data_IF_859827760031
#
_entry.id   IF_859827760031
#
_cell.length_a   1.000
_cell.length_b   1.000
_cell.length_c   1.000
_cell.angle_alpha   90.00
_cell.angle_beta   90.00
_cell.angle_gamma   90.00
#
_symmetry.space_group_name_H-M   'P 1'
#
loop_
_entity.id
_entity.type
_entity.pdbx_description
1 polymer ?
#
# COMPACT_ATOMS: atom_id res chain seq x y z
N UNK A 1 -8.36 -11.87 21.04
CA UNK A 1 -6.44 -12.18 20.52
C UNK A 1 -5.81 -11.93 21.24
N UNK A 2 -4.83 -12.94 21.77
CA UNK A 2 -3.80 -12.78 22.69
C UNK A 2 -2.75 -12.72 22.06
N UNK A 3 -2.03 -11.70 22.40
CA UNK A 3 -0.51 -10.74 21.87
C UNK A 3 0.58 -11.48 22.24
N UNK A 4 1.44 -11.92 21.74
CA UNK A 4 2.47 -12.63 22.75
C UNK A 4 3.18 -11.61 22.49
N UNK A 5 4.29 -11.07 23.77
CA UNK A 5 5.16 -10.19 23.68
C UNK A 5 6.46 -10.67 23.73
N UNK A 6 7.13 -10.25 23.26
CA UNK A 6 8.84 -10.48 22.79
C UNK A 6 8.96 -10.54 23.99
N UNK A 7 8.91 -10.58 25.34
CA UNK A 7 9.51 -10.93 26.62
C UNK A 7 8.67 -12.63 26.74
N UNK A 8 7.77 -12.64 26.82
CA UNK A 8 7.47 -14.28 26.72
C UNK A 8 8.31 -15.07 25.51
N UNK A 9 8.64 -14.39 24.47
CA UNK A 9 8.85 -15.60 23.18
C UNK A 9 10.27 -15.72 23.24
N UNK A 10 11.37 -14.74 24.31
CA UNK A 10 12.26 -14.81 24.30
C UNK A 10 12.36 -15.97 25.62
N UNK A 11 11.56 -15.71 26.89
CA UNK A 11 11.65 -16.43 28.00
C UNK A 11 11.74 -17.82 27.36
N UNK A 12 10.50 -18.11 26.35
CA UNK A 12 10.01 -19.61 26.09
C UNK A 12 11.25 -20.31 25.04
N UNK A 13 12.33 -19.13 24.86
CA UNK A 13 13.40 -19.94 23.81
C UNK A 13 14.23 -19.91 24.93
N UNK A 14 14.59 -19.18 25.39
CA UNK A 14 15.69 -19.17 26.95
C UNK A 14 15.26 -20.84 27.67
N UNK A 15 14.63 -21.11 28.11
CA UNK A 15 13.88 -22.02 29.03
C UNK A 15 14.38 -23.43 28.12
N UNK A 16 13.32 -23.47 26.96
CA UNK A 16 13.60 -24.38 25.88
C UNK A 16 15.16 -24.85 25.94
N UNK A 17 16.31 -23.91 25.30
CA UNK A 17 17.25 -23.87 25.11
C UNK A 17 17.94 -24.77 26.14
N UNK A 18 17.88 -24.41 27.60
CA UNK A 18 18.31 -24.70 29.04
C UNK A 18 17.57 -26.17 29.11
N UNK A 19 16.89 -26.46 28.73
CA UNK A 19 16.64 -27.80 29.20
C UNK A 19 17.25 -28.34 28.13
N UNK A 20 16.53 -28.37 26.67
CA UNK A 20 17.79 -29.06 26.17
C UNK A 20 19.12 -29.61 26.05
N UNK A 21 19.66 -28.21 26.52
CA UNK A 21 21.33 -28.44 27.35
C UNK A 21 21.53 -29.11 28.30
N UNK A 22 20.54 -29.32 28.83
CA UNK A 22 20.50 -30.05 30.30
C UNK A 22 19.93 -31.28 30.47
N UNK A 23 19.41 -32.00 29.26
CA UNK A 23 19.02 -33.31 28.48
C UNK A 23 20.52 -33.55 27.90
N UNK A 24 21.24 -33.31 26.94
CA UNK A 24 21.88 -33.60 26.26
C UNK A 24 23.44 -34.29 27.32
N UNK A 25 23.54 -33.06 27.98
CA UNK A 25 24.64 -32.86 29.26
C UNK A 25 24.49 -34.17 30.07
N UNK A 26 23.10 -34.44 30.63
CA UNK A 26 22.44 -35.71 31.26
C UNK A 26 22.92 -36.97 30.35
N UNK A 27 22.30 -36.91 29.21
CA UNK A 27 22.78 -38.29 28.92
C UNK A 27 24.56 -38.70 28.15
N UNK A 28 25.08 -37.45 28.10
CA UNK A 28 26.56 -37.98 27.91
C UNK A 28 26.78 -38.09 29.24
N UNK A 29 26.73 -37.65 30.11
CA UNK A 29 27.01 -37.83 31.54
C UNK A 29 26.70 -39.58 32.27
N UNK A 30 25.51 -39.94 31.87
CA UNK A 30 25.04 -41.42 32.08
C UNK A 30 25.57 -42.25 31.20
N UNK A 31 25.72 -42.19 30.15
CA UNK A 31 26.77 -43.02 29.23
C UNK A 31 28.85 -43.02 29.62
N UNK A 32 29.03 -41.79 29.89
CA UNK A 32 30.77 -41.64 29.82
C UNK A 32 30.83 -41.70 31.67
N UNK A 33 30.03 -41.09 32.68
CA UNK A 33 30.21 -41.51 33.83
C UNK A 33 31.19 -40.39 34.35
N UNK A 34 31.90 -39.15 33.18
CA UNK A 34 32.86 -37.98 33.23
C UNK A 34 31.68 -36.62 32.89
N UNK A 35 31.76 -36.20 34.42
CA UNK A 35 31.54 -35.10 34.24
C UNK A 35 31.97 -33.77 33.58
N UNK A 36 32.75 -33.58 33.61
CA UNK A 36 33.70 -33.09 32.94
C UNK A 36 33.49 -32.66 30.89
N UNK A 37 33.06 -34.03 30.75
CA UNK A 37 32.77 -34.23 29.11
C UNK A 37 31.77 -34.06 29.03
N UNK A 38 30.66 -34.51 29.90
CA UNK A 38 29.29 -34.42 29.93
C UNK A 38 28.81 -32.40 29.49
N UNK A 39 29.46 -31.80 30.72
CA UNK A 39 29.31 -30.13 30.62
C UNK A 39 30.14 -29.39 29.36
N UNK A 40 31.05 -30.17 29.29
CA UNK A 40 32.29 -29.95 27.96
C UNK A 40 31.24 -29.82 26.66
N UNK A 41 30.83 -31.01 26.64
CA UNK A 41 29.90 -31.03 25.07
C UNK A 41 28.48 -30.21 25.17
N UNK A 42 27.51 -29.97 26.18
CA UNK A 42 26.50 -29.42 26.12
C UNK A 42 26.76 -27.70 25.84
N UNK A 43 27.93 -27.24 26.41
CA UNK A 43 28.74 -25.85 25.99
C UNK A 43 29.18 -25.89 24.60
N UNK A 44 29.41 -26.80 23.73
CA UNK A 44 29.64 -26.80 22.38
C UNK A 44 28.76 -27.19 22.07
N UNK A 45 27.36 -28.08 22.44
CA UNK A 45 26.44 -27.99 21.54
C UNK A 45 25.63 -26.64 21.18
N UNK A 46 25.63 -26.13 22.44
CA UNK A 46 24.86 -24.52 22.39
C UNK A 46 25.59 -24.05 21.47
N UNK A 47 26.74 -23.54 21.26
CA UNK A 47 27.12 -22.87 20.27
C UNK A 47 27.08 -23.19 18.81
N UNK A 48 27.04 -24.30 18.69
CA UNK A 48 27.22 -25.34 17.57
C UNK A 48 25.46 -24.74 17.06
N UNK A 49 24.81 -25.36 18.10
CA UNK A 49 23.28 -24.73 17.14
C UNK A 49 23.09 -23.88 16.74
N UNK A 50 23.63 -22.68 17.71
CA UNK A 50 23.62 -21.29 17.91
C UNK A 50 24.17 -21.25 16.26
N UNK A 51 25.53 -21.46 15.87
CA UNK A 51 26.01 -21.21 14.47
C UNK A 51 24.89 -22.01 13.84
N UNK A 52 24.89 -22.69 13.61
CA UNK A 52 23.81 -23.64 12.57
C UNK A 52 22.84 -23.31 12.35
N UNK A 53 21.58 -22.42 13.32
CA UNK A 53 20.47 -21.55 13.15
C UNK A 53 21.07 -20.47 12.31
N UNK A 54 22.20 -19.78 12.62
CA UNK A 54 22.06 -19.05 11.69
C UNK A 54 22.48 -18.74 10.34
N UNK A 55 23.43 -19.72 10.26
CA UNK A 55 23.68 -20.48 8.91
C UNK A 55 22.57 -20.97 8.23
N UNK A 56 21.50 -21.70 8.68
CA UNK A 56 20.63 -22.04 8.30
C UNK A 56 19.24 -20.81 8.00
N UNK A 57 18.97 -20.22 9.12
CA UNK A 57 18.21 -18.79 8.59
C UNK A 57 18.93 -17.92 7.51
N UNK A 58 20.14 -17.85 7.55
CA UNK A 58 20.73 -17.42 6.46
C UNK A 58 20.76 -18.10 4.68
N UNK A 59 20.48 -19.25 4.98
CA UNK A 59 20.30 -20.31 3.58
C UNK A 59 18.47 -19.91 3.27
N UNK A 60 18.11 -19.98 4.50
CA UNK A 60 16.69 -20.05 3.89
C UNK A 60 15.89 -18.53 3.62
N UNK A 61 16.75 -17.17 4.01
CA UNK A 61 16.61 -16.42 3.35
C UNK A 61 16.75 -16.47 1.78
N UNK A 62 17.63 -16.83 1.40
CA UNK A 62 17.86 -16.74 0.21
C UNK A 62 16.77 -17.99 -0.70
N UNK A 63 16.16 -18.99 0.11
CA UNK A 63 15.51 -19.65 -0.30
C UNK A 63 14.05 -18.74 -0.59
N UNK A 64 13.24 -18.59 -1.96
CA UNK A 64 12.16 -18.09 -1.74
C UNK A 64 10.81 -18.75 -1.76
N UNK A 65 11.13 -20.28 -1.80
CA UNK A 65 9.95 -21.07 -1.82
C UNK A 65 8.91 -20.86 -0.60
N UNK A 66 7.53 -21.21 -0.66
CA UNK A 66 6.65 -20.06 -0.41
C UNK A 66 6.47 -18.51 -0.08
N UNK A 67 7.34 -17.92 -0.16
CA UNK A 67 6.96 -16.74 -0.34
C UNK A 67 6.67 -16.10 -2.05
N UNK A 68 4.99 -15.60 -1.41
CA UNK A 68 4.16 -15.19 -2.17
C UNK A 68 4.73 -13.66 -3.35
N UNK A 69 5.49 -13.21 -3.64
CA UNK A 69 5.41 -11.54 -4.07
C UNK A 69 3.97 -11.22 -4.73
N UNK A 70 3.42 -10.12 -3.99
CA UNK A 70 2.67 -9.67 -4.30
C UNK A 70 2.87 -8.13 -4.77
N UNK A 71 2.32 -7.96 -6.35
CA UNK A 71 3.36 -7.32 -7.33
C UNK A 71 2.39 -5.94 -6.93
N UNK A 72 3.37 -4.93 -6.29
CA UNK A 72 2.79 -3.40 -5.87
C UNK A 72 2.74 -2.59 -7.07
N UNK A 73 1.41 -1.96 -7.25
CA UNK A 73 0.77 -0.90 -8.25
C UNK A 73 0.38 0.80 -7.41
N UNK A 74 0.06 0.93 -8.64
CA UNK A 74 -0.53 2.58 -8.37
C UNK A 74 -2.09 2.64 -8.70
N UNK A 75 -3.16 2.75 -7.79
CA UNK A 75 -3.99 2.85 -8.02
C UNK A 75 -4.99 4.30 -7.98
N UNK A 76 -4.75 4.70 -9.22
CA UNK A 76 -5.26 5.94 -9.26
C UNK A 76 -6.24 6.94 -9.77
N UNK A 77 -7.12 7.27 -8.36
CA UNK A 77 -8.66 7.58 -8.93
C UNK A 77 -8.11 9.03 -9.41
N UNK A 78 -9.19 9.25 -10.61
CA UNK A 78 -9.20 10.24 -11.35
C UNK A 78 -10.68 10.57 -11.61
N UNK A 79 -11.51 12.23 -11.38
CA UNK A 79 -12.37 12.44 -11.86
C UNK A 79 -13.35 14.33 -10.98
N UNK A 80 -14.07 14.50 -11.11
CA UNK A 80 -14.55 15.63 -10.95
C UNK A 80 -14.57 16.03 -9.44
N UNK A 81 -14.04 17.26 -9.29
CA UNK A 81 -14.89 17.50 -7.92
C UNK A 81 -15.99 17.48 -7.49
N UNK A 82 -15.41 16.68 -5.78
CA UNK A 82 -16.87 15.74 -5.49
C UNK A 82 -17.68 14.96 -6.31
N UNK A 83 -16.89 14.21 -6.87
CA UNK A 83 -17.11 12.95 -7.45
C UNK A 83 -17.11 11.58 -6.89
N UNK A 84 -16.55 11.53 -5.24
CA UNK A 84 -16.71 10.32 -4.17
C UNK A 84 -15.42 9.81 -4.29
N UNK A 85 -14.31 10.35 -5.38
CA UNK A 85 -13.13 10.17 -5.55
C UNK A 85 -12.29 9.33 -3.85
N UNK A 86 -12.27 10.17 -2.93
CA UNK A 86 -11.71 9.84 -1.54
C UNK A 86 -12.35 9.30 -0.76
N UNK A 87 -13.66 9.22 -0.74
CA UNK A 87 -14.42 8.05 0.27
C UNK A 87 -14.48 6.21 -0.43
N UNK A 88 -14.63 6.47 -1.96
CA UNK A 88 -14.19 4.81 -2.44
C UNK A 88 -12.15 5.06 -1.96
N UNK A 89 -11.73 5.52 -2.47
CA UNK A 89 -10.37 5.19 -2.31
C UNK A 89 -9.73 4.94 -0.96
N UNK A 90 -10.31 5.43 0.05
CA UNK A 90 -10.52 5.55 1.53
C UNK A 90 -11.18 4.07 2.10
N UNK A 91 -12.18 3.40 1.59
CA UNK A 91 -12.90 2.15 1.53
C UNK A 91 -11.96 1.23 0.70
N UNK A 92 -11.47 1.19 -0.73
CA UNK A 92 -10.03 0.49 -0.63
C UNK A 92 -9.05 -0.12 -0.45
N UNK A 93 -8.47 1.26 0.37
CA UNK A 93 -7.25 1.37 1.03
C UNK A 93 -7.74 0.82 2.31
N UNK A 94 -8.55 0.97 2.87
CA UNK A 94 -8.90 0.11 4.51
C UNK A 94 -8.73 -1.51 3.67
N UNK A 95 -9.54 -2.28 2.86
CA UNK A 95 -9.03 -3.41 2.55
C UNK A 95 -8.13 -3.98 1.98
N UNK A 96 -7.47 -3.22 1.48
CA UNK A 96 -5.70 -3.32 1.21
C UNK A 96 -4.98 -4.05 2.38
N UNK A 97 -5.18 -2.43 3.44
CA UNK A 97 -4.21 -2.42 4.31
C UNK A 97 -4.75 -4.08 5.47
N UNK A 98 -5.71 -4.14 5.71
CA UNK A 98 -6.08 -5.14 6.31
C UNK A 98 -5.59 -6.90 5.69
N UNK A 99 -5.13 -6.94 4.26
CA UNK A 99 -4.66 -8.00 3.64
C UNK A 99 -3.24 -8.05 4.42
N UNK A 100 -2.37 -7.03 4.77
CA UNK A 100 -1.22 -7.36 5.22
C UNK A 100 0.14 -6.72 4.34
N UNK A 101 -0.61 -6.25 3.30
CA UNK A 101 0.41 -6.09 2.27
C UNK A 101 0.64 -4.52 2.60
N UNK A 102 2.47 -3.53 2.05
CA UNK A 102 2.57 -2.76 2.66
C UNK A 102 1.43 -1.91 1.49
N UNK A 103 0.74 -0.80 1.81
CA UNK A 103 0.10 0.15 0.89
C UNK A 103 0.12 1.26 1.91
N UNK A 104 0.21 2.52 0.77
CA UNK A 104 0.27 4.26 1.75
C UNK A 104 -1.14 4.75 0.42
N UNK A 105 -1.51 5.73 1.07
CA UNK A 105 -2.69 6.42 0.87
C UNK A 105 -1.89 8.13 0.69
N UNK A 106 -2.41 8.37 -0.07
CA UNK A 106 -1.88 9.94 -0.88
C UNK A 106 -2.87 10.21 -1.85
N UNK A 107 -3.21 11.73 -1.24
CA UNK A 107 -4.35 12.83 -1.60
C UNK A 107 -3.51 13.79 -2.11
N UNK A 108 -4.43 15.00 -2.61
CA UNK A 108 -4.07 16.23 -2.93
C UNK A 108 -3.74 17.07 -1.58
N UNK A 109 -3.69 17.10 -0.46
CA UNK A 109 -3.71 17.40 0.90
C UNK A 109 -2.35 16.90 1.50
N UNK A 110 -1.77 15.67 1.28
CA UNK A 110 -0.82 15.19 1.99
C UNK A 110 0.47 15.17 0.83
N UNK A 111 -0.01 16.06 -0.39
CA UNK A 111 1.40 16.08 -1.42
C UNK A 111 1.88 17.37 -1.74
N UNK A 112 0.42 18.11 -1.52
CA UNK A 112 0.61 19.02 -2.20
C UNK A 112 1.34 20.04 -1.41
N UNK A 113 1.72 20.27 -0.11
CA UNK A 113 2.67 21.50 0.67
C UNK A 113 3.58 20.93 0.60
N UNK A 114 3.92 19.48 0.20
CA UNK A 114 5.36 18.76 -0.15
C UNK A 114 6.03 19.53 -1.02
N UNK A 115 5.38 20.84 -2.20
CA UNK A 115 6.28 21.00 -3.25
C UNK A 115 5.69 22.31 -3.50
N UNK A 116 6.73 23.26 -3.44
CA UNK A 116 6.70 25.02 -3.82
C UNK A 116 6.11 25.29 -4.91
N UNK A 117 5.41 26.56 -5.32
CA UNK A 117 4.62 27.24 -5.56
C UNK A 117 3.54 26.27 -6.27
N UNK A 118 2.32 26.57 -5.48
CA UNK A 118 1.04 26.09 -5.36
C UNK A 118 0.02 26.88 -5.29
N UNK A 119 -0.60 26.87 -6.74
CA UNK A 119 -1.75 27.58 -7.91
C UNK A 119 -2.48 26.70 -8.57
N UNK A 120 -3.61 26.44 -8.92
CA UNK A 120 -4.73 26.14 -9.28
C UNK A 120 -4.52 26.66 -11.17
N UNK A 121 -3.66 26.97 -11.59
CA UNK A 121 -3.31 27.30 -13.00
C UNK A 121 -3.14 25.95 -13.58
N UNK A 122 -3.92 25.66 -15.00
CA UNK A 122 -3.79 24.21 -15.53
C UNK A 122 -2.22 24.13 -15.59
N UNK A 123 -1.44 24.66 -15.72
CA UNK A 123 0.44 24.94 -15.65
C UNK A 123 0.82 23.75 -14.22
N UNK A 124 0.41 24.81 -13.18
CA UNK A 124 0.76 24.29 -11.40
C UNK A 124 -0.40 23.00 -11.39
N UNK A 125 -1.27 22.67 -11.89
CA UNK A 125 -2.36 21.64 -11.99
C UNK A 125 -1.32 20.36 -12.17
N UNK A 126 -1.18 20.59 -13.59
CA UNK A 126 -0.14 19.43 -14.53
C UNK A 126 1.24 19.01 -13.56
N UNK A 127 1.49 20.17 -12.96
CA UNK A 127 2.97 20.43 -12.42
C UNK A 127 2.88 19.10 -11.04
N UNK A 128 1.60 19.56 -10.60
CA UNK A 128 1.74 18.95 -9.34
C UNK A 128 1.05 17.33 -9.41
N UNK A 129 0.18 17.09 -10.42
CA UNK A 129 -0.11 15.59 -10.82
C UNK A 129 1.26 15.03 -11.47
N UNK A 130 2.08 15.59 -12.15
CA UNK A 130 3.08 14.84 -12.26
C UNK A 130 3.96 14.55 -11.65
N UNK A 131 4.83 15.36 -10.55
CA UNK A 131 4.94 15.53 -9.28
C UNK A 131 4.71 14.45 -8.03
N UNK A 132 3.32 14.04 -8.39
CA UNK A 132 2.60 13.46 -7.15
C UNK A 132 2.71 11.78 -8.28
N UNK A 133 2.31 11.41 -9.45
CA UNK A 133 2.72 10.95 -10.41
C UNK A 133 4.49 10.23 -9.88
N UNK A 134 4.88 11.14 -10.00
CA UNK A 134 6.49 10.37 -9.75
C UNK A 134 6.99 9.64 -8.23
N UNK A 135 6.06 10.48 -7.01
CA UNK A 135 6.31 10.03 -5.77
C UNK A 135 5.53 8.42 -5.85
N UNK A 136 4.14 8.05 -6.50
CA UNK A 136 3.52 7.24 -6.47
C UNK A 136 4.58 6.34 -7.47
N UNK A 137 5.48 6.04 -8.39
CA UNK A 137 5.87 5.40 -8.74
C UNK A 137 6.87 5.18 -8.08
N UNK A 138 7.96 5.96 -7.03
CA UNK A 138 8.94 5.71 -6.63
C UNK A 138 8.55 4.69 -5.39
N UNK A 139 7.74 5.25 -4.60
CA UNK A 139 6.82 4.12 -3.61
C UNK A 139 6.69 2.74 -4.44
N UNK A 140 5.78 2.41 -5.23
CA UNK A 140 6.22 1.00 -6.46
C UNK A 140 6.83 0.65 -6.44
N UNK A 141 7.96 1.07 -6.92
CA UNK A 141 9.19 0.64 -7.29
C UNK A 141 10.08 0.12 -6.23
N UNK A 142 9.94 0.76 -4.50
CA UNK A 142 10.08 0.00 -3.64
C UNK A 142 9.27 -1.10 -2.50
N UNK A 143 8.48 -1.56 -3.97
CA UNK A 143 7.01 -2.34 -2.76
C UNK A 143 6.14 -2.09 -2.31
N UNK A 144 5.85 -0.95 -2.32
CA UNK A 144 4.63 -0.23 -1.38
C UNK A 144 4.00 0.20 -2.67
N UNK A 145 2.54 -0.45 -2.43
CA UNK A 145 1.33 -0.32 -3.43
C UNK A 145 0.42 1.14 -2.64
N UNK A 146 0.28 1.79 -3.95
CA UNK A 146 -0.75 2.82 -3.76
C UNK A 146 -1.75 3.14 -4.21
N UNK A 147 -2.49 3.90 -3.06
CA UNK A 147 -3.77 4.22 -3.51
C UNK A 147 -3.84 5.70 -3.47
N UNK A 148 -3.82 6.36 -4.80
CA UNK A 148 -3.76 8.21 -4.93
C UNK A 148 -4.53 8.42 -5.76
N UNK A 149 -5.30 9.43 -4.75
CA UNK A 149 -6.84 10.29 -5.47
C UNK A 149 -6.36 11.76 -5.62
N UNK A 150 -6.42 11.83 -6.45
CA UNK A 150 -6.44 13.59 -7.49
C UNK A 150 -7.30 13.85 -8.72
N UNK A 151 -7.78 15.17 -8.63
CA UNK A 151 -8.54 15.53 -9.68
C UNK A 151 -8.07 15.19 -10.68
N UNK A 152 -6.67 15.49 -11.30
CA UNK A 152 -6.25 14.91 -12.57
C UNK A 152 -6.54 15.34 -13.40
N UNK A 153 -6.99 16.68 -14.12
CA UNK A 153 -8.17 17.06 -14.98
C UNK A 153 -7.32 16.51 -16.81
N UNK A 154 -6.16 16.99 -16.75
CA UNK A 154 -6.07 16.79 -17.88
C UNK A 154 -4.92 15.15 -18.11
N UNK A 155 -5.22 14.55 -19.57
CA UNK A 155 -4.88 13.53 -19.87
C UNK A 155 -3.42 13.33 -19.44
N UNK A 156 -2.96 14.15 -20.56
CA UNK A 156 -1.14 13.83 -20.64
C UNK A 156 -0.26 14.33 -19.52
N UNK A 157 -1.21 14.99 -17.99
CA UNK A 157 -0.65 14.06 -16.84
C UNK A 157 -0.78 13.11 -16.44
N UNK A 158 -1.97 12.12 -16.83
CA UNK A 158 -2.28 11.09 -16.41
C UNK A 158 -1.19 9.87 -17.03
N UNK A 159 -0.95 10.19 -18.33
CA UNK A 159 -0.53 9.30 -18.76
C UNK A 159 1.15 9.46 -18.63
N UNK A 160 1.56 10.58 -18.15
CA UNK A 160 2.93 10.64 -17.80
C UNK A 160 3.06 9.78 -16.57
N UNK A 161 2.14 9.98 -15.12
CA UNK A 161 2.27 9.32 -14.13
C UNK A 161 2.29 7.58 -14.27
N UNK A 162 1.42 7.42 -15.47
CA UNK A 162 1.14 5.94 -15.70
C UNK A 162 2.56 5.26 -16.56
N UNK A 163 3.21 6.34 -17.52
CA UNK A 163 4.44 5.76 -17.84
C UNK A 163 5.51 5.83 -16.87
N UNK A 164 5.07 6.23 -15.71
CA UNK A 164 6.63 6.15 -15.05
C UNK A 164 6.26 4.70 -13.87
N UNK A 165 5.40 4.23 -13.45
CA UNK A 165 4.98 3.13 -12.86
C UNK A 165 4.99 1.82 -13.39
N UNK A 166 5.31 0.39 -13.05
CA UNK A 166 5.60 -0.79 -13.69
C UNK A 166 3.61 -0.69 -14.09
N UNK A 167 3.00 -0.85 -12.64
CA UNK A 167 1.40 -1.50 -12.75
C UNK A 167 1.11 -0.24 -12.52
N UNK A 168 0.40 0.50 -13.05
CA UNK A 168 -0.69 1.39 -13.01
C UNK A 168 -2.05 1.30 -13.17
N UNK A 169 -3.12 1.57 -12.58
CA UNK A 169 -4.47 1.01 -13.02
C UNK A 169 -5.02 2.57 -12.22
N UNK A 170 -5.94 3.49 -13.28
CA UNK A 170 -6.51 4.28 -13.71
C UNK A 170 -7.94 3.93 -13.10
N UNK A 171 -8.22 4.80 -12.06
CA UNK A 171 -10.16 3.83 -11.98
C UNK A 171 -10.76 5.71 -11.63
N UNK A 172 -11.34 5.95 -13.54
CA UNK A 172 -12.01 6.88 -13.41
C UNK A 172 -13.51 6.62 -12.61
N UNK A 173 -13.55 7.63 -11.56
CA UNK A 173 -14.68 7.98 -10.97
C UNK A 173 -15.81 9.20 -11.97
N UNK A 174 -16.55 8.20 -12.78
CA UNK A 174 -17.40 8.65 -13.77
C UNK A 174 -18.75 9.36 -13.19
N UNK A 175 -18.94 10.56 -13.49
CA UNK A 175 -19.90 11.44 -13.12
C UNK A 175 -20.07 12.78 -14.16
N UNK A 176 -21.59 13.24 -13.89
CA UNK A 176 -21.56 14.83 -14.34
C UNK A 176 -21.69 15.56 -13.35
N UNK A 177 -20.88 17.26 -14.26
CA UNK A 177 -20.94 18.44 -13.54
C UNK A 177 -21.89 18.68 -12.24
N UNK A 178 -23.53 18.60 -12.87
CA UNK A 178 -24.56 18.87 -11.85
C UNK A 178 -24.58 18.01 -10.77
N UNK A 179 -24.53 16.62 -10.86
CA UNK A 179 -24.65 15.41 -9.74
C UNK A 179 -23.41 15.90 -8.98
N UNK A 180 -22.11 16.24 -9.49
CA UNK A 180 -21.08 16.72 -8.49
C UNK A 180 -21.40 17.98 -7.73
N UNK A 181 -22.16 18.72 -8.63
CA UNK A 181 -22.40 20.15 -7.86
C UNK A 181 -23.31 19.59 -6.71
N UNK A 182 -24.79 18.68 -6.73
CA UNK A 182 -25.21 18.62 -6.21
C UNK A 182 -25.20 17.50 -4.67
N UNK A 183 -23.64 17.17 -5.30
CA UNK A 183 -23.25 16.49 -3.85
C UNK A 183 -22.06 17.44 -3.25
N UNK A 184 -21.94 18.52 -3.38
CA UNK A 184 -20.87 19.40 -3.04
C UNK A 184 -21.43 20.19 -1.77
N UNK A 185 -21.16 19.37 -0.52
CA UNK A 185 -20.81 20.05 0.90
C UNK A 185 -20.32 20.88 1.36
N UNK A 186 -19.61 21.15 0.29
CA UNK A 186 -18.85 22.27 0.39
C UNK A 186 -18.91 23.34 -0.26
N UNK A 187 -19.29 23.80 -1.02
CA UNK A 187 -19.89 24.64 -1.68
C UNK A 187 -18.37 25.31 -2.57
N UNK A 188 -17.95 24.40 -2.91
CA UNK A 188 -16.91 24.69 -3.95
C UNK A 188 -17.36 24.90 -5.22
N UNK A 189 -18.19 24.25 -5.94
CA UNK A 189 -18.78 24.43 -7.51
C UNK A 189 -19.72 25.94 -7.32
N UNK A 190 -20.38 26.05 -5.95
CA UNK A 190 -20.91 27.71 -6.02
C UNK A 190 -20.10 28.48 -6.10
N UNK A 191 -18.57 28.61 -5.41
CA UNK A 191 -17.59 29.71 -5.52
C UNK A 191 -17.31 29.68 -6.72
N UNK A 192 -17.02 28.54 -7.08
CA UNK A 192 -16.49 28.21 -8.97
C UNK A 192 -17.57 29.08 -9.96
N UNK A 193 -18.65 28.76 -9.87
CA UNK A 193 -19.92 29.63 -10.57
C UNK A 193 -19.72 31.54 -10.28
N UNK A 194 -19.53 31.45 -9.41
CA UNK A 194 -19.73 32.95 -8.70
C UNK A 194 -18.31 33.64 -9.15
N UNK A 195 -17.38 32.49 -9.66
CA UNK A 195 -16.20 33.82 -9.92
C UNK A 195 -14.77 33.65 -8.59
N UNK A 196 -15.29 32.89 -7.79
CA UNK A 196 -14.23 33.12 -6.23
C UNK A 196 -12.70 32.19 -6.78
N UNK A 197 -13.37 30.62 -7.58
CA UNK A 197 -12.64 29.92 -7.78
C UNK A 197 -12.36 29.87 -9.18
N UNK A 198 -11.43 30.18 -9.87
CA UNK A 198 -10.62 30.19 -11.51
C UNK A 198 -9.98 28.96 -11.56
N UNK A 199 -10.10 28.58 -13.03
CA UNK A 199 -9.53 26.90 -13.63
C UNK A 199 -10.27 25.73 -12.79
N UNK A 200 -11.69 26.16 -12.54
CA UNK A 200 -12.14 25.00 -11.70
C UNK A 200 -12.58 23.76 -12.65
N UNK A 201 -11.99 22.36 -13.03
CA UNK A 201 -12.45 21.23 -13.40
C UNK A 201 -13.91 21.38 -13.51
N UNK A 202 -14.62 21.33 -15.10
CA UNK A 202 -16.09 20.93 -15.17
C UNK A 202 -16.78 22.34 -15.00
N UNK A 203 -16.00 23.90 -15.07
CA UNK A 203 -17.02 25.24 -14.58
C UNK A 203 -16.11 26.09 -15.63
N UNK A 204 -14.78 25.99 -15.17
CA UNK A 204 -13.79 26.63 -16.04
C UNK A 204 -13.13 26.71 -17.00
N UNK A 205 -13.07 24.77 -16.96
CA UNK A 205 -11.50 24.42 -17.54
C UNK A 205 -12.71 22.64 -18.07
N UNK A 206 -12.29 22.27 -19.13
CA UNK A 206 -12.56 20.88 -19.18
C UNK A 206 -11.70 19.73 -18.57
N UNK A 207 -12.47 19.05 -18.15
CA UNK A 207 -12.38 17.63 -17.48
C UNK A 207 -12.19 17.05 -18.62
N UNK A 208 -10.80 16.18 -18.89
CA UNK A 208 -10.85 15.29 -20.26
C UNK A 208 -10.91 13.58 -19.51
N UNK A 209 -11.88 13.13 -20.14
CA UNK A 209 -12.23 11.61 -19.78
C UNK A 209 -11.20 10.69 -19.98
N UNK A 210 -11.00 10.09 -18.96
CA UNK A 210 -9.83 8.64 -19.52
C UNK A 210 -10.23 8.26 -21.05
N UNK A 211 -9.44 7.49 -21.65
CA UNK A 211 -9.74 6.59 -22.93
C UNK A 211 -9.86 5.47 -22.58
N UNK A 212 -8.47 5.39 -22.28
CA UNK A 212 -8.17 3.38 -21.27
C UNK A 212 -7.99 3.25 -20.13
N UNK A 213 -8.85 3.76 -19.27
CA UNK A 213 -9.22 3.52 -17.76
C UNK A 213 -9.19 2.04 -17.91
N UNK A 214 -8.42 1.43 -16.65
CA UNK A 214 -8.64 -0.33 -16.00
C UNK A 214 -10.03 -0.13 -15.28
N UNK A 215 -10.59 0.88 -14.59
CA UNK A 215 -11.87 0.15 -13.87
C UNK A 215 -12.27 1.47 -13.48
N UNK A 216 -13.79 2.13 -14.84
CA UNK A 216 -14.42 3.34 -14.69
C UNK A 216 -15.61 2.96 -13.67
N UNK A 217 -16.01 3.51 -12.86
CA UNK A 217 -16.99 3.90 -12.16
C UNK A 217 -17.86 4.72 -12.28
N UNK A 218 -19.23 4.25 -12.53
CA UNK A 218 -20.48 5.55 -13.09
C UNK A 218 -20.99 6.00 -11.38
N UNK A 219 -20.42 6.50 -10.93
CA UNK A 219 -20.80 6.78 -9.31
C UNK A 219 -22.15 7.29 -9.19
N UNK A 220 -22.61 8.08 -10.08
CA UNK A 220 -24.04 8.49 -10.04
C UNK A 220 -25.18 7.59 -9.91
N UNK A 221 -24.41 6.07 -10.17
CA UNK A 221 -25.50 5.12 -10.24
C UNK A 221 -25.37 3.76 -9.78
N UNK A 222 -24.31 3.77 -8.71
CA UNK A 222 -23.93 2.93 -7.80
C UNK A 222 -23.82 3.90 -6.22
N UNK A 223 -23.54 2.75 -5.21
CA UNK A 223 -23.20 3.03 -4.29
C UNK A 223 -21.82 2.84 -4.12
N UNK A 224 -21.22 3.97 -2.49
CA UNK A 224 -19.85 3.52 -2.82
C UNK A 224 -19.37 2.35 -2.48
N UNK A 225 -19.90 1.50 -1.82
CA UNK A 225 -19.95 0.03 -1.16
C UNK A 225 -19.48 -0.49 -2.57
N UNK A 226 -20.21 -0.39 -3.84
CA UNK A 226 -20.48 -1.10 -4.47
C UNK A 226 -19.66 -0.66 -5.77
N UNK A 227 -19.07 0.75 -5.40
CA UNK A 227 -17.82 0.88 -6.36
C UNK A 227 -16.37 0.18 -5.70
N UNK A 228 -16.43 0.39 -4.53
CA UNK A 228 -15.18 -0.53 -3.32
C UNK A 228 -14.88 -1.59 -3.74
N UNK A 229 -16.50 -2.53 -4.01
CA UNK A 229 -16.33 -3.72 -4.29
C UNK A 229 -15.99 -4.09 -5.54
N UNK A 230 -16.40 -3.52 -6.51
CA UNK A 230 -16.10 -3.38 -8.13
C UNK A 230 -14.34 -3.55 -8.76
N UNK A 231 -13.78 -2.54 -7.45
CA UNK A 231 -12.51 -2.39 -7.52
C UNK A 231 -11.77 -3.36 -6.69
N UNK A 232 -12.37 -3.61 -5.57
CA UNK A 232 -11.21 -4.77 -5.28
C UNK A 232 -11.96 -5.91 -5.37
N UNK A 233 -12.91 -6.34 -6.75
CA UNK A 233 -12.94 -7.38 -7.38
C UNK A 233 -11.82 -7.77 -8.10
N UNK A 234 -11.36 -6.53 -8.85
CA UNK A 234 -10.40 -6.06 -10.19
C UNK A 234 -9.10 -6.58 -9.49
N UNK A 235 -8.73 -5.98 -8.09
CA UNK A 235 -7.30 -5.98 -8.13
C UNK A 235 -7.23 -7.76 -7.51
N UNK A 236 -8.52 -7.95 -6.98
CA UNK A 236 -8.17 -9.11 -6.53
C UNK A 236 -7.83 -11.01 -7.38
N UNK A 237 -8.16 -10.03 -8.74
CA UNK A 237 -8.20 -11.06 -9.71
C UNK A 237 -6.94 -10.79 -10.65
N UNK A 238 -6.06 -9.43 -10.54
CA UNK A 238 -4.95 -9.47 -10.98
C UNK A 238 -3.94 -9.01 -10.37
N UNK A 239 -3.86 -8.75 -8.93
CA UNK A 239 -3.13 -8.32 -8.57
C UNK A 239 -2.85 -9.16 -6.98
N UNK A 240 -3.60 -9.10 -6.59
CA UNK A 240 -3.92 -10.37 -5.22
C UNK A 240 -4.36 -11.62 -5.04
N UNK A 241 -4.11 -12.56 -6.29
CA UNK A 241 -4.24 -13.80 -6.68
C UNK A 241 -3.68 -14.81 -5.48
N UNK A 242 -2.46 -14.21 -4.97
CA UNK A 242 -1.78 -14.71 -3.64
C UNK A 242 -2.32 -14.66 -2.89
N UNK A 243 -3.61 -13.78 -2.09
CA UNK A 243 -4.33 -13.73 -1.12
C UNK A 243 -5.97 -13.80 -1.08
#
# INVERSE_FOLDING_TARGET
MQVETHARSVLKAVSWRTLATLTTALIVFVFTGEFALALTVGVLEVFAKMALYVFHERAWQKIRWGKQDVPSFVLWFTGLPASGKKAVADGVYRKLTATGIKVERLDSHDVRHLFPKLGFTPEEVDRHVRRAGHLCSMLEKNGVSVVASFVSPYRESRDFARQLAGNFIEVYMRSTVEACEQRDTKGHYRKARAGEYRFFPGVDVPYEDPVGAEVVIDIDNVSEEQAIETIWRYLKRHYLNAI
#
